data_IF_549864681520
#
_entry.id   IF_549864681520
#
_cell.length_a   1.000
_cell.length_b   1.000
_cell.length_c   1.000
_cell.angle_alpha   90.00
_cell.angle_beta   90.00
_cell.angle_gamma   90.00
#
_symmetry.space_group_name_H-M   'P 1'
#
loop_
_entity.id
_entity.type
_entity.pdbx_description
1 polymer ?
#
# COMPACT_ATOMS: atom_id res chain seq x y z
N UNK A 1 -23.53 11.36 -0.73
CA UNK A 1 -23.23 10.32 -2.00
C UNK A 1 -22.43 9.77 -1.18
N UNK A 2 -22.91 8.61 -0.84
CA UNK A 2 -21.82 7.45 -0.04
C UNK A 2 -20.79 6.82 -1.14
N UNK A 3 -19.61 7.55 -0.98
CA UNK A 3 -18.58 7.27 -1.50
C UNK A 3 -17.72 5.45 -1.37
N UNK A 4 -18.65 4.74 -2.73
CA UNK A 4 -18.39 3.32 -2.73
C UNK A 4 -16.56 3.33 -2.30
N UNK A 5 -16.86 2.67 -1.10
CA UNK A 5 -15.52 1.99 -0.91
C UNK A 5 -14.88 1.46 -1.58
N UNK A 6 -13.94 1.05 -2.56
CA UNK A 6 -13.55 0.21 -3.58
C UNK A 6 -13.26 -0.80 -2.66
N UNK A 7 -13.89 -1.63 -1.79
CA UNK A 7 -13.46 -2.31 -0.74
C UNK A 7 -13.28 -4.00 -1.94
N UNK A 8 -11.69 -3.98 -1.72
CA UNK A 8 -11.12 -5.00 -2.65
C UNK A 8 -11.10 -5.96 -0.44
N UNK A 9 -11.41 -7.03 -1.25
CA UNK A 9 -10.97 -8.16 0.32
C UNK A 9 -9.55 -8.14 0.18
N UNK A 10 -9.27 -8.37 2.14
CA UNK A 10 -7.90 -8.48 1.96
C UNK A 10 -7.19 -9.51 1.89
N UNK A 11 -5.49 -9.28 1.93
CA UNK A 11 -4.78 -10.15 1.82
C UNK A 11 -4.76 -11.18 2.89
N UNK A 12 -5.12 -12.35 3.15
CA UNK A 12 -4.79 -13.43 4.14
C UNK A 12 -3.95 -14.83 3.83
N UNK A 13 -3.07 -14.78 2.87
CA UNK A 13 -2.20 -15.47 2.19
C UNK A 13 -3.17 -17.16 2.01
N UNK A 14 -4.36 -17.11 1.94
CA UNK A 14 -5.31 -18.02 1.44
C UNK A 14 -6.08 -17.77 0.16
N UNK A 15 -5.96 -16.41 0.09
CA UNK A 15 -6.28 -15.91 -1.23
C UNK A 15 -4.88 -15.62 -2.37
N UNK A 16 -5.24 -15.38 -3.49
CA UNK A 16 -3.92 -15.33 -4.63
C UNK A 16 -3.46 -13.90 -4.83
N UNK A 17 -2.95 -14.26 -4.05
CA UNK A 17 -2.12 -12.84 -4.14
C UNK A 17 -1.71 -12.14 -5.42
N UNK A 18 -1.55 -12.60 -6.72
CA UNK A 18 -1.24 -11.79 -7.88
C UNK A 18 -2.85 -11.28 -8.08
N UNK A 19 -3.79 -11.85 -8.06
CA UNK A 19 -4.96 -11.40 -8.29
C UNK A 19 -5.31 -10.02 -7.02
N UNK A 20 -4.64 -10.24 -6.09
CA UNK A 20 -4.93 -9.18 -4.88
C UNK A 20 -3.77 -8.13 -5.54
N UNK A 21 -2.69 -7.94 -5.61
CA UNK A 21 -2.01 -7.16 -5.60
C UNK A 21 -2.38 -6.62 -7.42
N UNK A 22 -2.64 -7.55 -8.42
CA UNK A 22 -3.12 -6.44 -9.42
C UNK A 22 -4.45 -5.20 -8.86
N UNK A 23 -5.47 -6.03 -8.09
CA UNK A 23 -6.54 -4.71 -7.41
C UNK A 23 -6.25 -3.96 -6.38
N UNK A 24 -5.12 -4.08 -6.03
CA UNK A 24 -4.44 -3.24 -5.00
C UNK A 24 -4.08 -2.22 -5.69
N UNK A 25 -3.10 -2.41 -6.95
CA UNK A 25 -2.25 -1.21 -7.74
C UNK A 25 -3.99 -0.29 -8.64
N UNK A 26 -4.75 -1.13 -9.18
CA UNK A 26 -5.64 -0.48 -9.46
C UNK A 26 -6.24 0.41 -8.78
N UNK A 27 -6.64 -0.24 -7.13
CA UNK A 27 -7.51 0.97 -6.16
C UNK A 27 -6.00 2.08 -5.70
N UNK A 28 -4.92 1.76 -5.80
CA UNK A 28 -3.63 2.98 -5.46
C UNK A 28 -3.74 4.16 -6.96
N UNK A 29 -3.64 3.22 -8.21
CA UNK A 29 -4.25 4.31 -9.38
C UNK A 29 -5.38 4.91 -9.06
N UNK A 30 -6.60 4.54 -8.99
CA UNK A 30 -7.38 5.49 -8.98
C UNK A 30 -7.56 6.83 -7.65
N UNK A 31 -6.60 6.16 -6.86
CA UNK A 31 -6.21 7.46 -5.40
C UNK A 31 -4.82 8.42 -6.24
N UNK A 32 -4.70 7.90 -7.24
CA UNK A 32 -3.17 8.51 -7.29
C UNK A 32 -2.22 8.48 -6.51
N UNK A 33 -1.96 7.30 -5.94
CA UNK A 33 -1.24 6.76 -5.35
C UNK A 33 0.18 5.49 -6.03
N UNK A 34 -0.48 5.31 -6.91
CA UNK A 34 0.74 4.32 -7.83
C UNK A 34 1.76 3.90 -8.07
N UNK A 35 2.51 5.70 -8.14
CA UNK A 35 3.81 5.83 -8.38
C UNK A 35 4.91 5.71 -6.95
N UNK A 36 3.83 5.52 -5.77
CA UNK A 36 4.83 5.26 -4.60
C UNK A 36 5.12 4.16 -4.66
N UNK A 37 4.61 3.23 -5.17
CA UNK A 37 5.34 1.41 -5.58
C UNK A 37 6.23 1.75 -6.21
N UNK A 38 6.69 2.38 -7.54
CA UNK A 38 7.40 2.22 -8.11
C UNK A 38 9.08 3.02 -7.16
N UNK A 39 8.92 3.77 -6.31
CA UNK A 39 9.80 3.76 -5.15
C UNK A 39 9.90 5.55 -5.03
N UNK A 40 10.92 5.90 -4.12
CA UNK A 40 10.49 7.45 -3.88
C UNK A 40 11.49 8.26 -5.42
N UNK A 41 12.16 7.61 -5.50
CA UNK A 41 13.32 8.21 -7.27
C UNK A 41 12.32 8.19 -8.14
N UNK A 42 11.16 7.30 -8.36
CA UNK A 42 10.24 7.67 -9.69
C UNK A 42 9.11 8.74 -9.02
N UNK A 43 9.31 9.66 -8.82
CA UNK A 43 8.40 10.35 -8.19
C UNK A 43 9.17 11.95 -8.74
N UNK A 44 8.17 12.72 -9.02
CA UNK A 44 8.13 13.73 -9.95
C UNK A 44 9.39 14.58 -9.31
N UNK A 45 10.56 15.13 -9.48
CA UNK A 45 11.30 15.94 -8.87
C UNK A 45 10.83 17.13 -8.71
N UNK A 46 10.32 17.60 -9.20
CA UNK A 46 9.54 19.00 -8.52
C UNK A 46 8.92 19.09 -7.49
N UNK A 47 8.54 18.02 -7.03
CA UNK A 47 7.12 17.49 -5.72
C UNK A 47 8.31 17.91 -4.44
N UNK A 48 7.67 18.16 -3.64
CA UNK A 48 8.52 19.03 -2.08
C UNK A 48 8.75 17.38 -1.63
N UNK A 49 9.51 17.12 -0.72
CA UNK A 49 9.94 16.28 0.28
C UNK A 49 9.05 15.98 1.00
N UNK A 50 8.26 16.75 1.79
CA UNK A 50 7.38 16.52 2.95
C UNK A 50 6.26 15.90 1.62
N UNK A 51 5.99 16.01 0.61
CA UNK A 51 4.51 15.56 -0.06
C UNK A 51 4.77 14.39 -0.31
N UNK A 52 6.26 13.96 -1.00
CA UNK A 52 6.88 12.91 -1.15
C UNK A 52 6.14 11.87 0.05
N UNK A 53 6.63 12.31 0.98
CA UNK A 53 6.46 11.23 2.20
C UNK A 53 5.24 10.99 3.04
N UNK A 54 4.32 12.03 2.51
CA UNK A 54 3.12 11.76 2.80
C UNK A 54 2.48 11.16 1.65
N UNK A 55 2.53 11.20 0.46
CA UNK A 55 2.29 9.99 -0.83
C UNK A 55 2.75 8.61 -0.34
N UNK A 56 3.72 8.73 -0.32
CA UNK A 56 4.32 6.85 0.35
C UNK A 56 3.44 6.83 1.44
N UNK A 57 3.77 7.44 2.57
CA UNK A 57 2.75 6.71 3.73
C UNK A 57 1.40 6.29 3.57
N UNK A 58 0.86 7.21 2.91
CA UNK A 58 -0.56 7.30 2.23
C UNK A 58 -0.33 5.92 1.38
N UNK A 59 0.17 5.48 0.54
CA UNK A 59 0.30 4.33 0.21
C UNK A 59 0.36 2.99 0.72
N UNK A 60 1.28 3.33 1.76
CA UNK A 60 1.49 2.44 3.07
C UNK A 60 0.61 1.84 3.35
N UNK A 61 -0.24 3.36 4.18
CA UNK A 61 -1.16 2.81 5.09
C UNK A 61 -2.45 2.04 4.08
N UNK A 62 -2.57 2.60 2.74
CA UNK A 62 -3.69 1.63 2.28
C UNK A 62 -3.32 0.50 2.11
N UNK A 63 -2.30 0.05 1.47
CA UNK A 63 -1.79 -1.49 1.78
C UNK A 63 -2.24 -2.53 3.02
N UNK A 64 -1.24 -1.67 4.26
CA UNK A 64 -1.30 -2.40 5.59
C UNK A 64 -3.41 -2.26 5.59
N UNK A 65 -3.58 -1.55 5.44
CA UNK A 65 -5.32 -1.57 5.74
C UNK A 65 -6.19 -2.75 5.25
N UNK A 66 -5.53 -2.96 3.96
CA UNK A 66 -5.98 -4.27 3.14
C UNK A 66 -5.30 -5.50 3.40
N UNK A 67 -4.56 -5.97 4.44
CA UNK A 67 -4.33 -6.88 4.90
C UNK A 67 -4.94 -7.91 5.81
N UNK A 68 -4.86 -8.63 6.21
CA UNK A 68 -5.17 -9.53 7.19
C UNK A 68 -4.56 -9.31 8.59
N UNK A 69 -5.23 -9.33 9.76
CA UNK A 69 -4.76 -9.06 11.11
C UNK A 69 -3.74 -10.24 11.37
N UNK A 70 -3.29 -11.26 10.78
CA UNK A 70 -2.41 -12.21 10.87
C UNK A 70 -1.10 -11.84 10.18
N UNK A 71 -1.45 -11.19 8.60
CA UNK A 71 -0.69 -10.70 7.49
C UNK A 71 0.37 -9.88 8.43
N UNK A 72 -0.45 -8.91 8.83
CA UNK A 72 -0.11 -7.40 10.03
C UNK A 72 0.87 -7.82 10.64
N UNK A 73 0.66 -8.67 11.32
CA UNK A 73 1.82 -9.26 12.69
C UNK A 73 3.10 -9.49 11.90
N UNK A 74 2.92 -10.54 10.97
CA UNK A 74 4.20 -10.83 10.60
C UNK A 74 5.02 -9.72 9.57
N UNK A 75 4.17 -8.30 9.00
CA UNK A 75 4.69 -7.13 8.84
C UNK A 75 5.80 -6.58 9.66
N UNK A 76 5.03 -6.73 10.68
CA UNK A 76 6.05 -6.01 11.91
C UNK A 76 6.92 -6.77 12.40
N UNK A 77 6.68 -8.51 12.49
CA UNK A 77 7.98 -9.40 13.20
C UNK A 77 9.22 -9.16 12.13
N UNK A 78 8.43 -9.06 10.66
CA UNK A 78 9.84 -8.87 9.78
C UNK A 78 10.52 -7.37 9.64
N UNK A 79 9.95 -6.54 10.21
CA UNK A 79 10.74 -5.14 10.63
C UNK A 79 11.42 -4.92 11.50
N UNK A 80 10.99 -5.73 12.44
CA UNK A 80 11.67 -5.55 13.70
C UNK A 80 12.96 -6.86 13.38
N UNK A 81 12.64 -7.48 12.75
CA UNK A 81 14.18 -8.57 12.25
C UNK A 81 15.04 -7.90 11.34
N UNK A 82 14.71 -6.94 10.76
CA UNK A 82 15.87 -5.79 10.03
C UNK A 82 16.65 -5.13 10.64
N UNK A 83 16.26 -4.96 11.90
CA UNK A 83 16.84 -4.14 13.07
C UNK A 83 17.85 -4.54 13.73
N UNK A 84 17.82 -6.20 13.74
CA UNK A 84 19.06 -6.33 14.62
C UNK A 84 19.65 -6.93 13.71
#
# INVERSE_FOLDING_TARGET
MFERKSEIEKFDRSNNFVLWSIKMRALLTTQGLAKALDGEGELPIIMKASERVKLMEKAKSIILLNLSDEVLIEVVEEKDAVVL
#
